data_IF_147146699975
#
_entry.id   IF_147146699975
#
_cell.length_a   1.000
_cell.length_b   1.000
_cell.length_c   1.000
_cell.angle_alpha   90.00
_cell.angle_beta   90.00
_cell.angle_gamma   90.00
#
_symmetry.space_group_name_H-M   'P 1'
#
loop_
_entity.id
_entity.type
_entity.pdbx_description
1 polymer ?
#
# COMPACT_ATOMS: atom_id res chain seq x y z
N UNK A 1 4.17 -6.11 13.88
CA UNK A 1 3.43 -5.64 14.36
C UNK A 1 2.80 -3.93 13.89
N UNK A 2 3.21 -3.41 13.45
CA UNK A 2 3.33 -2.09 12.89
C UNK A 2 1.80 -1.70 12.09
N UNK A 3 1.44 -2.95 11.59
CA UNK A 3 0.34 -2.85 9.80
C UNK A 3 -0.80 -2.32 10.60
N UNK A 4 -0.87 -2.81 12.03
CA UNK A 4 -2.21 -2.86 12.35
C UNK A 4 -2.63 -1.27 12.70
N UNK A 5 -2.16 0.04 12.84
CA UNK A 5 -2.06 0.96 13.40
C UNK A 5 -2.67 1.95 12.29
N UNK A 6 -2.24 1.45 10.83
CA UNK A 6 -2.07 2.61 10.05
C UNK A 6 -4.13 2.34 9.21
N UNK A 7 -4.96 1.14 9.68
CA UNK A 7 -6.34 0.91 8.77
C UNK A 7 -6.93 0.81 10.24
N UNK A 8 -7.71 1.89 10.68
CA UNK A 8 -8.76 2.10 11.88
C UNK A 8 -10.33 1.23 11.19
N UNK A 9 -10.18 1.28 9.98
CA UNK A 9 -11.08 0.33 9.63
C UNK A 9 -11.60 -1.20 9.35
N UNK A 10 -10.00 -1.31 9.68
CA UNK A 10 -10.03 -2.92 9.59
C UNK A 10 -10.09 -3.81 11.55
N UNK A 11 -9.46 -2.46 12.10
CA UNK A 11 -9.47 -2.93 13.40
C UNK A 11 -10.92 -2.75 13.90
N UNK A 12 -11.87 -1.64 13.68
CA UNK A 12 -13.25 -1.86 13.63
C UNK A 12 -13.79 -3.05 13.22
N UNK A 13 -13.54 -3.50 11.95
CA UNK A 13 -14.03 -4.60 11.59
C UNK A 13 -14.16 -6.01 12.25
N UNK A 14 -12.68 -5.91 12.35
CA UNK A 14 -12.03 -7.19 13.85
C UNK A 14 -12.56 -7.89 14.56
N UNK A 15 -12.85 -5.74 15.76
CA UNK A 15 -13.78 -5.91 16.45
C UNK A 15 -15.64 -6.37 16.86
N UNK A 16 -15.97 -5.85 15.56
CA UNK A 16 -17.30 -6.02 15.17
C UNK A 16 -17.89 -7.24 15.24
N UNK A 17 -16.45 -8.05 14.38
CA UNK A 17 -16.61 -9.84 14.07
C UNK A 17 -16.20 -10.50 15.14
N UNK A 18 -15.30 -10.34 16.24
CA UNK A 18 -15.17 -10.61 17.21
C UNK A 18 -16.24 -10.43 18.28
N UNK A 19 -16.96 -9.34 18.91
CA UNK A 19 -17.80 -8.94 19.40
C UNK A 19 -19.17 -10.33 19.09
N UNK A 20 -19.09 -10.18 17.80
CA UNK A 20 -20.57 -11.41 17.39
C UNK A 20 -20.35 -12.83 17.19
N UNK A 21 -19.01 -13.13 17.59
CA UNK A 21 -18.56 -14.21 17.99
C UNK A 21 -18.55 -14.95 19.08
N UNK A 22 -18.54 -13.91 19.75
CA UNK A 22 -18.32 -13.33 21.21
C UNK A 22 -19.51 -13.82 21.95
N UNK A 23 -20.67 -12.80 21.65
CA UNK A 23 -22.27 -12.90 21.96
C UNK A 23 -22.96 -13.96 21.25
N UNK A 24 -22.48 -14.97 20.18
CA UNK A 24 -23.15 -16.00 19.76
C UNK A 24 -22.34 -16.86 20.74
N UNK A 25 -21.11 -17.00 20.94
CA UNK A 25 -20.70 -17.65 22.13
C UNK A 25 -21.42 -17.83 23.61
N UNK A 26 -21.61 -16.99 23.79
CA UNK A 26 -21.91 -16.36 25.34
C UNK A 26 -23.37 -17.04 25.58
N UNK A 27 -24.45 -16.96 24.38
CA UNK A 27 -25.19 -17.32 24.08
C UNK A 27 -26.42 -18.53 23.68
N UNK A 28 -24.99 -19.67 22.81
CA UNK A 28 -25.26 -20.87 23.01
C UNK A 28 -25.08 -21.93 24.15
N UNK A 29 -24.03 -20.89 25.21
CA UNK A 29 -24.11 -21.72 26.51
C UNK A 29 -25.21 -21.26 27.23
N UNK A 30 -26.34 -20.64 26.67
CA UNK A 30 -27.34 -20.69 27.60
C UNK A 30 -28.75 -21.37 27.19
N UNK A 31 -28.69 -22.17 26.40
CA UNK A 31 -30.16 -22.31 25.25
C UNK A 31 -29.96 -23.81 24.99
N UNK A 32 -30.23 -24.24 26.26
CA UNK A 32 -30.41 -26.07 25.98
C UNK A 32 -31.66 -26.42 25.60
N UNK A 33 -32.68 -25.33 25.09
CA UNK A 33 -33.79 -26.16 24.55
C UNK A 33 -34.67 -26.00 23.39
N UNK A 34 -34.13 -25.64 22.53
CA UNK A 34 -34.74 -25.59 21.08
C UNK A 34 -34.25 -25.86 19.92
N UNK A 35 -33.81 -27.08 20.07
CA UNK A 35 -32.55 -28.01 18.59
C UNK A 35 -33.13 -27.33 16.88
N UNK A 36 -34.94 -26.84 16.69
CA UNK A 36 -35.48 -26.08 15.61
C UNK A 36 -35.04 -24.84 15.33
N UNK A 37 -35.03 -23.72 16.50
CA UNK A 37 -34.86 -22.60 16.39
C UNK A 37 -32.98 -22.15 16.41
N UNK A 38 -32.62 -23.21 16.97
CA UNK A 38 -30.83 -23.16 16.56
C UNK A 38 -30.26 -23.69 15.47
N UNK A 39 -31.43 -24.13 15.24
CA UNK A 39 -30.83 -24.36 12.94
C UNK A 39 -31.02 -23.57 12.07
N UNK A 40 -32.41 -22.78 12.43
CA UNK A 40 -32.59 -21.68 11.84
C UNK A 40 -31.99 -20.46 12.12
N UNK A 41 -31.43 -19.96 13.39
CA UNK A 41 -30.38 -19.01 13.52
C UNK A 41 -29.68 -19.30 13.32
N UNK A 42 -28.57 -20.58 13.25
CA UNK A 42 -27.59 -20.60 12.14
C UNK A 42 -27.43 -20.65 10.90
N UNK A 43 -28.25 -21.27 10.15
CA UNK A 43 -29.04 -20.37 8.74
C UNK A 43 -29.30 -18.92 8.47
N UNK A 44 -29.59 -18.34 9.65
CA UNK A 44 -29.68 -17.01 9.56
C UNK A 44 -27.68 -16.02 9.52
N UNK A 45 -27.47 -16.87 10.39
CA UNK A 45 -25.91 -16.44 10.82
C UNK A 45 -24.96 -16.89 9.39
N UNK A 46 -25.35 -17.78 8.87
CA UNK A 46 -23.97 -18.55 7.89
C UNK A 46 -24.48 -17.64 6.81
N UNK A 47 -25.89 -17.26 6.04
CA UNK A 47 -26.31 -16.28 5.22
C UNK A 47 -25.45 -14.75 5.30
N UNK A 48 -25.70 -14.45 6.61
CA UNK A 48 -25.17 -12.82 6.65
C UNK A 48 -23.80 -13.14 7.03
N UNK A 49 -22.74 -14.04 7.32
CA UNK A 49 -21.26 -14.61 7.15
C UNK A 49 -21.45 -14.28 5.67
N UNK A 50 -22.05 -14.85 4.52
CA UNK A 50 -21.91 -14.81 3.32
C UNK A 50 -21.92 -13.46 2.42
N UNK A 51 -23.26 -12.75 3.22
CA UNK A 51 -23.51 -11.65 2.58
C UNK A 51 -21.93 -10.62 3.20
N UNK A 52 -21.61 -10.84 4.42
CA UNK A 52 -20.40 -9.88 4.96
C UNK A 52 -19.10 -10.39 3.90
N UNK A 53 -18.82 -11.35 3.94
CA UNK A 53 -17.42 -12.12 2.54
C UNK A 53 -17.96 -11.35 1.34
N UNK A 54 -18.77 -11.18 0.86
CA UNK A 54 -19.40 -10.55 -0.71
C UNK A 54 -18.92 -9.33 -0.36
N UNK A 55 -19.58 -8.08 0.22
CA UNK A 55 -19.28 -7.03 0.50
C UNK A 55 -17.67 -6.65 0.61
N UNK A 56 -17.19 -7.84 1.89
CA UNK A 56 -15.56 -7.27 2.10
C UNK A 56 -14.74 -7.86 0.29
N UNK A 57 -15.42 -8.72 -0.18
CA UNK A 57 -14.48 -9.45 -0.92
C UNK A 57 -14.38 -7.94 -1.82
N UNK A 58 -15.91 -7.36 -2.07
CA UNK A 58 -16.19 -6.33 -3.50
C UNK A 58 -15.52 -5.11 -2.64
N UNK A 59 -15.08 -4.63 -1.38
CA UNK A 59 -14.46 -3.78 -0.86
C UNK A 59 -12.92 -3.67 -0.99
N UNK A 60 -12.34 -4.87 -1.17
CA UNK A 60 -11.09 -5.47 -1.83
C UNK A 60 -11.11 -5.41 -3.27
N UNK A 61 -12.00 -5.54 -3.73
CA UNK A 61 -11.65 -4.99 -5.26
C UNK A 61 -11.47 -3.59 -5.92
N UNK A 62 -11.97 -2.91 -4.86
CA UNK A 62 -12.38 -1.73 -5.21
C UNK A 62 -10.87 -0.67 -4.20
N UNK A 63 -10.41 -1.90 -3.74
CA UNK A 63 -9.00 -0.64 -2.73
C UNK A 63 -7.60 -0.89 -4.35
N UNK A 64 -7.29 0.41 -4.10
CA UNK A 64 -5.71 0.11 -5.45
C UNK A 64 -5.28 -0.81 -5.36
N UNK A 65 -4.66 -0.62 -6.32
CA UNK A 65 -3.83 -2.17 -5.86
C UNK A 65 -2.42 -1.16 -5.72
N UNK A 66 -1.77 -2.46 -4.98
CA UNK A 66 -0.31 -1.77 -3.95
C UNK A 66 0.86 -1.57 -5.06
N UNK A 67 1.21 0.06 -5.09
CA UNK A 67 2.19 0.39 -6.16
C UNK A 67 3.22 -0.31 -6.11
N UNK A 68 3.75 -1.17 -5.21
CA UNK A 68 5.12 -1.74 -4.65
C UNK A 68 4.34 -3.15 -5.07
N UNK A 69 5.51 -4.23 -5.55
CA UNK A 69 5.37 -5.69 -4.98
C UNK A 69 6.36 -5.91 -3.79
N UNK A 70 5.70 -6.15 -2.37
CA UNK A 70 6.07 -6.82 -1.54
C UNK A 70 7.49 -7.76 -1.55
N UNK A 71 8.06 -8.09 -2.40
CA UNK A 71 9.39 -8.84 -2.55
C UNK A 71 10.59 -7.85 -2.36
N UNK A 72 12.06 -8.60 -2.15
CA UNK A 72 12.75 -8.03 -1.79
C UNK A 72 13.64 -8.00 -3.27
N UNK A 73 14.23 -7.41 -3.92
CA UNK A 73 14.24 -6.13 -4.02
C UNK A 73 13.03 -5.31 -4.62
N UNK A 74 12.40 -4.26 -3.72
CA UNK A 74 11.23 -3.54 -4.26
C UNK A 74 11.41 -3.05 -5.57
N UNK A 75 10.21 -3.76 -5.98
CA UNK A 75 9.95 -3.24 -7.66
C UNK A 75 8.16 -2.75 -7.73
N UNK A 76 8.04 -2.33 -8.83
CA UNK A 76 6.67 -1.57 -9.51
C UNK A 76 5.83 -2.40 -9.97
N UNK A 77 4.81 -2.64 -9.78
CA UNK A 77 3.46 -3.59 -9.93
C UNK A 77 3.51 -2.85 -11.27
N UNK A 78 2.37 -3.52 -12.27
CA UNK A 78 1.50 -2.73 -13.18
C UNK A 78 0.92 -1.40 -12.82
N UNK A 79 0.21 -1.50 -11.80
CA UNK A 79 -0.08 -0.38 -11.58
C UNK A 79 0.75 1.18 -11.11
N UNK A 80 2.18 0.52 -10.15
CA UNK A 80 2.95 1.24 -9.63
C UNK A 80 4.04 2.25 -11.04
N UNK A 81 4.03 0.80 -12.15
CA UNK A 81 4.06 1.50 -13.55
C UNK A 81 3.43 2.30 -14.26
N UNK A 82 1.79 2.30 -14.13
CA UNK A 82 0.79 3.17 -14.72
C UNK A 82 0.92 4.34 -13.87
N UNK A 83 1.23 4.65 -12.62
CA UNK A 83 1.62 6.09 -11.82
C UNK A 83 2.78 6.29 -12.22
N UNK A 84 4.14 5.78 -12.20
CA UNK A 84 5.34 6.32 -13.01
C UNK A 84 5.06 6.95 -14.44
N UNK A 85 4.18 6.44 -15.36
CA UNK A 85 4.21 7.17 -16.81
C UNK A 85 3.59 8.14 -16.10
N UNK A 86 2.51 8.22 -15.53
CA UNK A 86 1.28 9.60 -15.24
C UNK A 86 1.66 10.20 -14.67
N UNK A 87 2.97 10.22 -13.80
CA UNK A 87 3.39 11.40 -12.83
C UNK A 87 4.58 11.54 -13.19
N UNK A 88 5.19 11.09 -14.67
CA UNK A 88 6.48 11.24 -15.06
C UNK A 88 7.82 11.01 -13.85
N UNK A 89 7.48 10.31 -13.11
CA UNK A 89 8.64 9.82 -12.15
C UNK A 89 9.40 9.49 -12.33
N UNK A 90 10.49 8.91 -13.81
CA UNK A 90 11.66 8.51 -14.32
C UNK A 90 12.18 10.00 -14.38
N UNK A 91 11.60 10.98 -15.39
CA UNK A 91 11.91 12.29 -15.37
C UNK A 91 12.61 13.09 -13.96
N UNK A 92 11.89 12.93 -12.57
CA UNK A 92 11.93 13.02 -11.53
C UNK A 92 13.63 12.40 -11.02
N UNK A 93 13.27 11.32 -11.30
CA UNK A 93 14.61 10.45 -10.45
C UNK A 93 16.07 10.59 -11.59
N UNK A 94 15.80 10.80 -12.83
CA UNK A 94 17.06 11.63 -13.71
C UNK A 94 17.51 13.09 -12.97
N UNK A 95 17.00 13.78 -12.83
CA UNK A 95 16.89 15.28 -12.64
C UNK A 95 17.70 15.53 -11.02
N UNK A 96 16.92 14.54 -10.21
CA UNK A 96 17.83 14.07 -8.83
C UNK A 96 18.74 12.93 -8.91
N UNK A 97 18.83 12.20 -9.62
CA UNK A 97 20.35 11.16 -9.85
C UNK A 97 21.06 12.38 -10.25
N UNK A 98 21.32 13.19 -11.54
CA UNK A 98 22.38 13.78 -11.77
C UNK A 98 23.02 14.88 -10.41
N UNK A 99 21.90 15.16 -9.41
CA UNK A 99 22.21 15.90 -8.49
C UNK A 99 22.92 15.47 -7.58
N UNK A 100 22.66 14.67 -7.15
CA UNK A 100 22.83 13.09 -5.92
C UNK A 100 23.86 12.44 -6.34
N UNK A 101 24.51 12.11 -7.42
CA UNK A 101 25.50 11.26 -7.79
C UNK A 101 26.75 11.45 -6.90
N UNK A 102 27.01 12.56 -6.05
CA UNK A 102 28.41 13.28 -5.88
C UNK A 102 28.09 12.64 -4.33
N UNK A 103 26.78 12.62 -3.56
CA UNK A 103 26.35 12.17 -2.26
C UNK A 103 26.41 11.12 -1.83
N UNK A 104 25.85 10.15 -3.35
CA UNK A 104 26.14 8.21 -2.81
C UNK A 104 26.92 7.67 -3.23
N UNK A 105 28.31 8.58 -3.44
CA UNK A 105 30.17 8.03 -4.34
C UNK A 105 30.03 6.99 -3.00
N UNK A 106 30.05 5.81 -3.61
CA UNK A 106 31.07 4.46 -2.04
C UNK A 106 29.99 4.31 -1.12
N UNK A 107 28.45 4.42 -1.75
CA UNK A 107 27.79 3.75 -0.62
C UNK A 107 27.29 2.39 -1.16
N UNK A 108 27.08 1.52 -0.42
CA UNK A 108 27.04 0.01 -0.32
C UNK A 108 25.52 0.41 -1.37
N UNK A 109 24.91 -0.83 -1.70
CA UNK A 109 23.76 -0.89 -2.66
C UNK A 109 22.73 -0.78 -1.49
N UNK A 110 22.39 -1.51 -0.30
CA UNK A 110 21.30 -1.22 0.79
C UNK A 110 21.11 -0.01 1.21
N UNK A 111 22.26 0.66 1.78
CA UNK A 111 22.06 2.29 1.62
C UNK A 111 21.69 3.53 1.23
N UNK A 112 21.79 3.07 -0.48
CA UNK A 112 20.96 3.84 -1.24
C UNK A 112 19.65 3.76 -1.49
N UNK A 113 18.80 2.68 -1.28
CA UNK A 113 17.27 2.44 -0.63
C UNK A 113 16.99 3.88 0.19
N UNK A 114 17.70 3.45 1.26
CA UNK A 114 17.45 4.34 2.48
C UNK A 114 17.69 5.72 2.07
N UNK A 115 18.89 6.02 1.51
CA UNK A 115 19.13 7.46 0.87
C UNK A 115 17.88 8.38 0.57
N UNK A 116 17.57 7.30 -0.77
CA UNK A 116 16.44 8.04 -2.14
C UNK A 116 15.29 8.00 -0.85
N UNK A 117 14.74 7.47 0.30
CA UNK A 117 13.51 7.75 1.08
C UNK A 117 13.63 8.64 1.77
N UNK A 118 14.50 8.82 2.70
CA UNK A 118 15.16 9.80 3.32
C UNK A 118 15.22 10.98 2.57
N UNK A 119 15.85 11.68 1.74
CA UNK A 119 15.99 12.11 0.66
C UNK A 119 14.55 12.76 -0.05
N UNK A 120 13.90 11.88 -0.49
CA UNK A 120 12.45 12.10 -0.69
C UNK A 120 11.48 12.49 0.26
N UNK A 121 11.91 12.16 1.76
CA UNK A 121 10.86 12.79 2.76
C UNK A 121 11.11 13.67 3.31
N UNK A 122 12.41 14.35 3.11
CA UNK A 122 12.89 15.28 4.30
C UNK A 122 13.24 16.69 3.29
N UNK A 123 13.91 16.22 2.17
CA UNK A 123 14.72 17.47 1.05
C UNK A 123 14.03 17.44 -0.67
N UNK A 124 13.01 16.40 -1.06
CA UNK A 124 13.07 16.51 -2.29
C UNK A 124 11.76 17.80 -1.96
N UNK A 125 12.14 18.59 -3.13
CA UNK A 125 11.34 19.99 -3.56
C UNK A 125 11.04 19.75 -4.85
N UNK A 126 10.01 19.45 -5.40
CA UNK A 126 9.30 19.19 -6.69
C UNK A 126 9.25 21.04 -7.40
N UNK A 127 9.75 20.61 -8.72
CA UNK A 127 9.43 22.14 -9.34
C UNK A 127 7.87 22.33 -9.80
N UNK A 128 7.97 23.60 -10.30
CA UNK A 128 6.47 23.92 -10.83
C UNK A 128 5.63 22.75 -11.59
N UNK A 129 6.31 22.68 -12.28
CA UNK A 129 5.92 20.99 -13.58
C UNK A 129 6.15 19.70 -13.11
N UNK A 130 6.49 19.09 -12.27
CA UNK A 130 6.57 18.07 -11.31
C UNK A 130 5.72 18.20 -10.39
N UNK A 131 5.72 19.10 -9.38
CA UNK A 131 4.14 19.26 -8.80
C UNK A 131 3.28 19.04 -9.83
N UNK A 132 2.85 20.08 -10.71
CA UNK A 132 1.30 19.68 -11.44
C UNK A 132 1.39 18.53 -12.23
N UNK A 133 2.56 17.66 -12.62
CA UNK A 133 2.27 16.38 -12.87
C UNK A 133 1.82 15.13 -11.94
N UNK A 134 2.41 15.43 -10.65
CA UNK A 134 2.02 14.94 -9.61
C UNK A 134 0.75 15.25 -8.57
N UNK A 135 0.44 16.05 -8.93
CA UNK A 135 -0.86 16.43 -8.66
C UNK A 135 -2.25 16.02 -9.82
N UNK A 136 -1.61 15.81 -10.88
CA UNK A 136 -2.30 15.16 -12.10
C UNK A 136 -2.47 13.83 -11.97
N UNK A 137 -1.79 13.02 -11.81
CA UNK A 137 -1.96 12.00 -11.35
C UNK A 137 -2.40 11.39 -10.38
N UNK A 138 -2.67 11.92 -8.92
CA UNK A 138 -3.68 11.92 -8.15
C UNK A 138 -4.82 12.07 -8.44
N UNK A 139 -5.42 13.28 -8.77
CA UNK A 139 -7.04 12.90 -9.28
C UNK A 139 -6.95 12.03 -10.34
N UNK A 140 -5.87 11.57 -11.64
CA UNK A 140 -6.84 11.03 -12.71
C UNK A 140 -6.66 9.37 -11.72
N UNK A 141 -5.35 8.81 -10.89
CA UNK A 141 -5.12 7.57 -10.63
C UNK A 141 -6.21 7.24 -9.28
N UNK A 142 -6.53 8.21 -8.58
CA UNK A 142 -7.17 8.17 -7.38
C UNK A 142 -6.35 7.51 -5.64
N UNK A 143 -5.02 8.33 -6.24
CA UNK A 143 -3.74 8.08 -5.34
C UNK A 143 -3.42 9.00 -4.51
N UNK A 144 -3.05 8.85 -3.37
CA UNK A 144 -2.35 9.84 -2.62
C UNK A 144 -1.04 10.35 -2.77
N UNK A 145 -0.68 11.38 -2.50
CA UNK A 145 0.41 11.84 -2.40
C UNK A 145 1.60 10.56 -2.21
N UNK A 146 1.70 10.46 -1.00
CA UNK A 146 2.51 9.64 -0.36
C UNK A 146 2.91 8.28 -1.70
N UNK A 147 2.01 7.32 -1.91
CA UNK A 147 1.89 7.01 -3.30
C UNK A 147 2.68 6.82 -4.17
N UNK A 148 2.44 8.47 -5.04
CA UNK A 148 3.39 8.75 -5.74
C UNK A 148 5.04 9.20 -5.52
N UNK A 149 4.88 9.83 -4.36
CA UNK A 149 6.13 10.41 -4.26
C UNK A 149 7.31 9.68 -3.21
N UNK A 150 6.29 9.17 -2.23
CA UNK A 150 7.27 8.11 -0.78
C UNK A 150 6.95 6.41 -1.81
N UNK A 151 6.70 6.09 -2.49
CA UNK A 151 6.53 4.83 -3.28
C UNK A 151 7.42 4.86 -4.49
N UNK A 152 6.55 5.49 -5.50
CA UNK A 152 6.62 5.19 -6.81
C UNK A 152 7.82 6.01 -7.32
N UNK A 153 8.22 7.16 -6.86
CA UNK A 153 9.31 8.33 -7.58
C UNK A 153 10.28 7.90 -6.66
N UNK A 154 10.37 7.17 -5.47
CA UNK A 154 11.29 6.52 -4.44
C UNK A 154 12.14 5.14 -5.36
N UNK A 155 11.24 4.06 -5.82
CA UNK A 155 11.73 3.06 -6.45
C UNK A 155 12.65 3.69 -7.98
N UNK A 156 11.86 4.36 -9.00
CA UNK A 156 12.23 5.17 -10.03
C UNK A 156 14.05 5.54 -9.61
N UNK A 157 13.58 6.52 -8.19
CA UNK A 157 15.26 7.00 -7.78
C UNK A 157 16.46 6.40 -7.51
N UNK A 158 15.77 5.28 -6.81
CA UNK A 158 16.64 4.40 -6.09
C UNK A 158 17.60 3.54 -7.28
N UNK A 159 16.37 3.16 -8.78
CA UNK A 159 16.97 2.17 -9.74
C UNK A 159 17.90 3.43 -10.10
N UNK A 160 17.51 4.57 -10.48
CA UNK A 160 18.34 5.24 -11.19
C UNK A 160 19.77 5.28 -10.85
N UNK A 161 20.09 5.84 -8.85
CA UNK A 161 20.88 6.11 -8.19
C UNK A 161 21.66 4.70 -8.71
N UNK A 162 21.40 3.87 -8.17
CA UNK A 162 22.00 1.95 -8.46
C UNK A 162 22.67 2.23 -10.09
N UNK A 163 22.03 2.23 -10.91
CA UNK A 163 22.01 2.52 -12.38
C UNK A 163 23.54 3.50 -12.26
N UNK A 164 23.82 4.89 -11.69
CA UNK A 164 24.76 5.32 -11.86
C UNK A 164 25.96 4.98 -10.96
N UNK A 165 26.05 4.16 -9.89
CA UNK A 165 27.01 3.64 -9.12
C UNK A 165 27.63 2.45 -10.00
N UNK A 166 26.56 1.99 -10.98
CA UNK A 166 26.90 0.71 -11.50
C UNK A 166 26.92 -0.55 -10.94
N UNK A 167 25.56 -0.65 -9.68
CA UNK A 167 25.51 -1.20 -9.12
C UNK A 167 24.02 -1.94 -10.16
N UNK A 168 23.89 -3.67 -10.61
CA UNK A 168 22.46 -4.24 -11.29
C UNK A 168 21.41 -3.46 -10.46
N UNK A 169 20.65 -2.98 -11.18
CA UNK A 169 19.11 -3.20 -10.83
C UNK A 169 18.57 -4.52 -11.00
N UNK A 170 18.59 -5.73 -10.35
CA UNK A 170 18.05 -6.93 -10.17
C UNK A 170 16.76 -6.46 -10.63
N UNK A 171 16.12 -6.91 -11.90
CA UNK A 171 14.81 -6.66 -12.31
C UNK A 171 14.27 -8.17 -12.04
#
# INVERSE_FOLDING_TARGET
MVYLQEHPIIILIILAVGSVVFYVGRWVGNVNADRTSFSEFMARIENKFDEINKHVIEIFKRLPEPAIAGASPLALTEFGKKISRSSNAKKVAERLGGVLLEEIKGMPEYEIQAFASDYLKERFKPTDEEASDIKRCQYEEGVSREVVVDEVIMIELRDKLLELTGHSVNS
#
